data_IF_491857637532
#
_entry.id   IF_491857637532
#
_cell.length_a   1.000
_cell.length_b   1.000
_cell.length_c   1.000
_cell.angle_alpha   90.00
_cell.angle_beta   90.00
_cell.angle_gamma   90.00
#
_symmetry.space_group_name_H-M   'P 1'
#
loop_
_entity.id
_entity.type
_entity.pdbx_description
1 polymer ?
#
# COMPACT_ATOMS: atom_id res chain seq x y z
N UNK A 1 -17.00 9.51 14.50
CA UNK A 1 -16.71 9.10 15.33
C UNK A 1 -15.74 10.37 15.92
N UNK A 2 -15.97 10.71 17.05
CA UNK A 2 -15.64 12.04 17.26
C UNK A 2 -13.82 12.06 17.72
N UNK A 3 -13.26 12.96 18.16
CA UNK A 3 -12.05 12.84 18.55
C UNK A 3 -11.72 12.41 19.90
N UNK A 4 -12.56 12.66 20.94
CA UNK A 4 -12.49 11.97 22.33
C UNK A 4 -12.53 10.35 22.51
N UNK A 5 -13.60 9.98 21.50
CA UNK A 5 -13.83 8.63 21.15
C UNK A 5 -12.57 7.51 20.99
N UNK A 6 -11.75 8.51 20.09
CA UNK A 6 -11.13 7.97 19.11
C UNK A 6 -9.64 7.85 20.85
N UNK A 7 -9.30 8.82 21.34
CA UNK A 7 -8.38 9.11 22.03
C UNK A 7 -8.59 7.97 23.54
N UNK A 8 -9.99 7.97 23.80
CA UNK A 8 -10.67 6.65 24.86
C UNK A 8 -10.36 5.14 24.27
N UNK A 9 -10.60 5.03 23.02
CA UNK A 9 -10.40 3.82 22.82
C UNK A 9 -8.93 3.29 22.52
N UNK A 10 -7.90 4.25 21.99
CA UNK A 10 -6.33 4.08 22.26
C UNK A 10 -5.69 3.98 23.32
N UNK A 11 -6.27 4.94 24.63
CA UNK A 11 -5.94 4.52 26.13
C UNK A 11 -6.02 3.13 26.57
N UNK A 12 -7.49 2.60 26.02
CA UNK A 12 -7.97 1.06 26.46
C UNK A 12 -7.05 -0.18 26.05
N UNK A 13 -6.70 0.25 24.38
CA UNK A 13 -5.64 -0.67 23.92
C UNK A 13 -4.55 -0.85 23.86
N UNK A 14 -3.90 0.22 24.77
CA UNK A 14 -2.73 0.39 25.15
C UNK A 14 -2.60 -0.07 27.10
N UNK A 15 -3.82 -0.36 27.41
CA UNK A 15 -3.78 -1.25 28.63
C UNK A 15 -4.44 -3.21 28.31
N UNK A 16 -4.58 -2.90 26.44
CA UNK A 16 -4.59 -4.65 26.50
C UNK A 16 -6.06 -4.85 26.60
N UNK A 17 -6.76 -3.65 26.27
CA UNK A 17 -8.25 -3.83 27.05
C UNK A 17 -9.30 -3.63 25.85
N UNK A 18 -9.89 -4.28 25.26
CA UNK A 18 -10.59 -4.53 23.73
C UNK A 18 -11.78 -3.84 23.82
N UNK A 19 -11.86 -2.09 23.04
CA UNK A 19 -13.25 -1.30 23.13
C UNK A 19 -13.97 -1.35 23.21
N UNK A 20 -14.44 -3.01 22.19
CA UNK A 20 -15.54 -3.10 22.01
C UNK A 20 -16.52 -4.33 22.84
N UNK A 21 -17.71 -4.54 22.35
CA UNK A 21 -18.33 -5.97 22.46
C UNK A 21 -17.15 -6.95 23.07
N UNK A 22 -17.12 -8.11 24.25
CA UNK A 22 -16.42 -9.11 24.24
C UNK A 22 -16.96 -9.80 23.42
N UNK A 23 -16.06 -10.98 22.57
CA UNK A 23 -16.00 -12.08 21.48
C UNK A 23 -16.88 -13.36 22.77
N UNK A 24 -17.81 -14.19 21.73
CA UNK A 24 -18.48 -15.55 22.76
C UNK A 24 -17.86 -16.29 23.95
N UNK A 25 -18.15 -16.44 24.54
CA UNK A 25 -17.30 -17.11 25.72
C UNK A 25 -17.11 -16.11 26.70
N UNK A 26 -16.88 -14.72 26.57
CA UNK A 26 -16.19 -13.75 27.29
C UNK A 26 -17.66 -12.32 27.63
N UNK A 27 -17.72 -11.88 28.83
CA UNK A 27 -19.03 -11.02 28.93
C UNK A 27 -17.66 -9.71 29.39
N UNK A 28 -18.82 -8.43 29.48
CA UNK A 28 -17.83 -7.15 29.72
C UNK A 28 -18.37 -6.74 31.15
N UNK A 29 -17.15 -7.31 32.10
CA UNK A 29 -17.86 -6.88 33.43
C UNK A 29 -18.05 -5.37 33.71
N UNK A 30 -18.85 -4.46 34.23
CA UNK A 30 -18.88 -3.23 33.71
C UNK A 30 -18.79 -3.06 35.34
N UNK A 31 -18.45 -3.30 36.16
CA UNK A 31 -17.85 -2.64 37.34
C UNK A 31 -15.79 -2.79 37.25
N UNK A 32 -15.23 -3.70 36.52
CA UNK A 32 -13.97 -3.80 36.54
C UNK A 32 -13.41 -3.05 35.00
N UNK A 33 -14.38 -2.92 34.43
CA UNK A 33 -14.19 -2.18 32.82
C UNK A 33 -13.52 -3.07 31.91
N UNK A 34 -13.13 -4.12 32.48
CA UNK A 34 -12.57 -5.11 31.81
C UNK A 34 -13.14 -6.02 30.87
N UNK A 35 -12.48 -7.26 30.79
CA UNK A 35 -13.42 -8.44 29.77
C UNK A 35 -12.92 -9.54 30.85
N UNK A 36 -13.94 -10.47 30.90
CA UNK A 36 -13.97 -12.01 32.11
C UNK A 36 -14.43 -12.90 31.45
N UNK A 37 -13.64 -14.13 31.42
CA UNK A 37 -14.59 -15.75 31.21
C UNK A 37 -16.06 -15.85 31.52
N UNK A 38 -17.29 -15.83 30.79
CA UNK A 38 -18.16 -16.73 31.30
C UNK A 38 -18.03 -18.09 31.66
N UNK A 39 -18.30 -17.83 32.53
CA UNK A 39 -18.25 -19.73 32.96
C UNK A 39 -19.29 -20.93 32.63
N UNK A 40 -20.55 -20.51 31.79
CA UNK A 40 -20.87 -21.38 31.09
C UNK A 40 -20.87 -21.23 29.52
N UNK A 41 -20.94 -20.35 28.96
CA UNK A 41 -20.56 -20.13 28.09
C UNK A 41 -19.07 -20.30 26.77
N UNK A 42 -17.99 -20.00 28.24
CA UNK A 42 -16.63 -20.35 27.89
C UNK A 42 -16.18 -22.03 27.76
N UNK A 43 -17.09 -22.76 27.98
CA UNK A 43 -17.09 -24.35 27.88
C UNK A 43 -17.66 -24.80 26.58
N UNK A 44 -18.85 -24.00 26.47
CA UNK A 44 -19.51 -24.43 25.12
C UNK A 44 -18.66 -24.12 24.03
N UNK A 45 -18.02 -22.76 23.77
CA UNK A 45 -17.25 -21.93 22.86
C UNK A 45 -15.61 -23.70 22.81
N UNK A 46 -15.20 -23.66 23.64
CA UNK A 46 -13.97 -24.43 24.20
C UNK A 46 -14.41 -26.28 23.19
N UNK A 47 -15.29 -26.45 23.88
CA UNK A 47 -16.00 -27.87 23.40
C UNK A 47 -16.50 -27.79 21.60
N UNK A 48 -16.58 -26.58 20.96
CA UNK A 48 -17.04 -26.34 20.07
C UNK A 48 -15.35 -26.23 18.99
N UNK A 49 -14.51 -25.64 19.53
CA UNK A 49 -13.50 -25.64 19.31
C UNK A 49 -12.60 -27.15 18.96
N UNK A 50 -12.83 -27.64 19.85
CA UNK A 50 -12.64 -28.93 20.01
C UNK A 50 -12.84 -30.04 18.88
N UNK A 51 -14.54 -29.72 19.01
CA UNK A 51 -14.50 -30.67 18.39
C UNK A 51 -14.91 -30.43 16.34
N UNK A 52 -14.26 -28.95 16.69
CA UNK A 52 -14.11 -28.42 14.84
C UNK A 52 -11.83 -29.00 14.53
N UNK A 53 -11.63 -29.19 15.60
CA UNK A 53 -10.37 -29.31 15.90
C UNK A 53 -10.28 -30.80 15.28
N UNK A 54 -10.65 -31.89 16.04
CA UNK A 54 -11.32 -33.17 15.60
C UNK A 54 -11.40 -33.70 13.62
N UNK A 55 -11.66 -32.34 13.18
CA UNK A 55 -11.86 -31.98 11.58
C UNK A 55 -12.72 -32.60 10.40
N UNK A 56 -14.07 -33.73 12.01
CA UNK A 56 -15.45 -34.12 10.84
C UNK A 56 -16.02 -32.77 11.08
N UNK A 57 -16.42 -32.10 11.78
CA UNK A 57 -17.28 -31.12 11.74
C UNK A 57 -16.99 -29.36 10.80
N UNK A 58 -18.26 -29.73 10.18
CA UNK A 58 -18.10 -28.46 9.43
C UNK A 58 -18.86 -27.50 10.08
N UNK A 59 -18.59 -26.07 9.94
CA UNK A 59 -18.75 -24.60 10.18
C UNK A 59 -20.41 -24.76 10.42
N UNK A 60 -21.21 -25.87 9.83
CA UNK A 60 -22.66 -25.42 9.85
C UNK A 60 -22.62 -26.69 11.03
N UNK A 61 -22.03 -27.73 11.06
CA UNK A 61 -22.23 -28.32 12.50
C UNK A 61 -21.80 -27.71 13.50
N UNK A 62 -21.00 -27.34 13.64
CA UNK A 62 -20.66 -25.97 15.16
C UNK A 62 -21.50 -25.24 15.23
N UNK A 63 -22.25 -24.35 14.13
CA UNK A 63 -23.39 -23.28 14.13
C UNK A 63 -24.56 -24.27 14.67
N UNK A 64 -25.37 -25.35 14.33
CA UNK A 64 -26.13 -26.54 15.16
C UNK A 64 -25.72 -26.40 16.61
N UNK A 65 -24.09 -27.18 16.99
CA UNK A 65 -24.31 -27.27 18.40
C UNK A 65 -23.66 -26.02 18.94
N UNK A 66 -23.37 -24.71 18.51
CA UNK A 66 -24.55 -23.64 19.69
C UNK A 66 -25.63 -23.00 19.56
N UNK A 67 -26.35 -23.29 18.31
CA UNK A 67 -27.68 -22.87 18.88
C UNK A 67 -28.17 -24.42 20.23
N UNK A 68 -27.95 -25.85 19.61
CA UNK A 68 -28.53 -26.55 20.74
C UNK A 68 -28.21 -26.29 22.35
N UNK A 69 -26.73 -25.96 22.89
CA UNK A 69 -26.07 -25.10 23.97
C UNK A 69 -26.65 -23.97 24.07
N UNK A 70 -27.48 -23.04 23.58
CA UNK A 70 -28.18 -21.64 24.01
C UNK A 70 -26.85 -20.38 23.57
N UNK A 71 -26.01 -20.92 22.85
CA UNK A 71 -25.55 -19.56 21.83
C UNK A 71 -26.18 -18.99 20.36
N UNK A 72 -27.23 -18.33 20.85
CA UNK A 72 -28.19 -17.80 19.50
C UNK A 72 -28.00 -16.38 19.13
N UNK A 73 -28.90 -15.97 18.11
CA UNK A 73 -29.53 -15.11 18.01
C UNK A 73 -30.31 -14.11 18.86
N UNK A 74 -30.15 -13.04 18.87
CA UNK A 74 -31.51 -12.22 19.67
C UNK A 74 -32.88 -12.78 19.38
N UNK A 75 -32.76 -13.24 18.05
CA UNK A 75 -33.98 -14.10 17.66
C UNK A 75 -34.18 -15.70 18.21
N UNK A 76 -33.21 -15.97 18.78
CA UNK A 76 -33.24 -17.67 19.37
C UNK A 76 -33.01 -18.75 17.86
N UNK A 77 -32.64 -17.70 16.79
CA UNK A 77 -32.41 -18.14 15.81
C UNK A 77 -30.99 -18.67 15.68
N UNK A 78 -30.37 -19.54 14.85
CA UNK A 78 -28.58 -20.21 14.44
C UNK A 78 -28.04 -19.15 13.57
N UNK A 79 -27.14 -18.97 14.72
CA UNK A 79 -25.40 -17.74 14.23
C UNK A 79 -25.62 -18.24 12.67
N UNK A 80 -25.46 -17.03 11.96
CA UNK A 80 -25.20 -17.04 10.59
C UNK A 80 -23.67 -17.87 10.28
N UNK A 81 -23.45 -18.64 9.21
CA UNK A 81 -22.24 -19.82 9.16
C UNK A 81 -21.12 -18.64 8.98
N UNK A 82 -20.86 -17.30 8.17
CA UNK A 82 -19.99 -16.35 8.44
C UNK A 82 -19.71 -15.63 9.58
N UNK A 83 -20.73 -15.94 10.97
CA UNK A 83 -20.69 -15.29 12.23
C UNK A 83 -19.63 -16.27 12.86
N UNK A 84 -19.88 -17.93 12.41
CA UNK A 84 -19.04 -19.15 13.33
C UNK A 84 -17.85 -19.16 12.68
N UNK A 85 -17.37 -18.40 11.34
CA UNK A 85 -16.25 -18.96 11.20
C UNK A 85 -15.43 -17.15 11.43
N UNK A 86 -15.92 -16.39 11.80
CA UNK A 86 -15.39 -15.25 12.41
C UNK A 86 -15.07 -15.69 13.77
N UNK A 87 -16.20 -16.59 14.73
CA UNK A 87 -15.76 -16.49 16.11
C UNK A 87 -14.21 -17.83 15.80
N UNK A 88 -14.52 -18.57 15.04
CA UNK A 88 -13.31 -19.90 15.34
C UNK A 88 -12.24 -19.55 14.85
N UNK A 89 -11.98 -18.15 13.95
CA UNK A 89 -10.48 -17.34 13.48
C UNK A 89 -10.44 -16.02 14.28
N UNK A 90 -10.92 -15.48 15.52
CA UNK A 90 -10.24 -14.54 16.16
C UNK A 90 -9.65 -15.11 17.20
N UNK A 91 -8.61 -14.18 16.86
CA UNK A 91 -6.97 -14.29 17.04
C UNK A 91 -7.18 -13.99 19.06
N UNK A 92 -8.81 -13.18 19.13
CA UNK A 92 -8.91 -12.88 21.34
C UNK A 92 -8.79 -13.88 21.92
N UNK A 93 -9.11 -15.07 20.87
CA UNK A 93 -9.09 -16.89 22.15
C UNK A 93 -7.69 -16.94 22.32
N UNK A 94 -6.44 -16.62 21.55
CA UNK A 94 -5.09 -16.30 21.81
C UNK A 94 -4.63 -15.61 22.36
N UNK A 95 -5.09 -14.30 22.83
CA UNK A 95 -4.71 -13.23 23.45
C UNK A 95 -4.00 -11.99 22.81
N UNK A 96 -4.80 -12.10 21.19
CA UNK A 96 -4.50 -11.60 20.66
C UNK A 96 -5.56 -9.60 20.27
N UNK A 97 -5.29 -8.81 20.10
CA UNK A 97 -6.62 -7.77 20.13
C UNK A 97 -6.37 -7.33 18.50
N UNK A 98 -6.94 -7.22 17.46
CA UNK A 98 -6.74 -6.34 15.87
C UNK A 98 -7.90 -5.16 16.28
N UNK A 99 -7.60 -3.99 16.22
CA UNK A 99 -8.50 -2.90 16.32
C UNK A 99 -7.52 -1.88 14.98
N UNK A 100 -8.57 -1.47 13.88
CA UNK A 100 -8.28 -0.43 13.51
C UNK A 100 -7.20 -0.49 12.27
N UNK A 101 -6.72 -1.56 11.85
CA UNK A 101 -5.93 -2.24 10.93
C UNK A 101 -4.43 -2.60 11.90
N UNK A 102 -4.53 -1.99 13.60
CA UNK A 102 -3.26 -2.75 14.25
C UNK A 102 -3.55 -3.96 15.50
N UNK A 103 -2.52 -4.42 15.44
CA UNK A 103 -2.63 -5.62 16.52
C UNK A 103 -2.04 -5.15 17.75
N UNK A 104 -2.30 -5.57 19.18
CA UNK A 104 -2.11 -5.34 20.18
C UNK A 104 -2.26 -6.55 20.97
N UNK A 105 -1.25 -6.82 21.98
CA UNK A 105 -1.42 -7.69 23.41
C UNK A 105 -2.16 -7.47 24.13
N UNK A 106 -3.24 -8.33 24.47
CA UNK A 106 -4.55 -8.63 25.00
C UNK A 106 -4.11 -9.03 26.67
N UNK A 107 -4.73 -8.24 27.58
CA UNK A 107 -4.49 -8.83 28.88
C UNK A 107 -5.49 -9.54 29.91
N UNK A 108 -6.71 -10.13 28.90
CA UNK A 108 -7.55 -10.94 29.62
C UNK A 108 -7.34 -12.52 29.11
N UNK A 109 -8.16 -12.88 30.34
CA UNK A 109 -7.71 -14.55 30.49
C UNK A 109 -8.00 -15.62 29.68
N UNK A 110 -7.42 -16.55 29.02
CA UNK A 110 -7.33 -17.11 27.88
C UNK A 110 -7.62 -18.52 28.41
N UNK A 111 -8.71 -18.93 27.47
CA UNK A 111 -9.35 -20.37 27.60
C UNK A 111 -9.33 -21.74 27.00
N UNK A 112 -8.52 -21.34 25.98
CA UNK A 112 -8.46 -21.76 24.60
C UNK A 112 -6.68 -21.90 24.56
N UNK A 113 -6.32 -23.37 24.26
CA UNK A 113 -4.79 -23.34 24.41
C UNK A 113 -4.53 -23.45 22.76
N UNK A 114 -3.33 -22.21 22.63
CA UNK A 114 -2.69 -21.91 21.71
C UNK A 114 -2.49 -22.84 20.44
N UNK A 115 -1.88 -24.47 20.99
CA UNK A 115 -1.64 -24.86 20.32
C UNK A 115 -3.16 -24.93 20.07
N UNK A 116 -4.49 -25.18 20.18
CA UNK A 116 -5.38 -25.99 19.45
C UNK A 116 -5.86 -25.11 18.63
N UNK A 117 -5.94 -23.41 18.70
CA UNK A 117 -6.10 -22.63 18.03
C UNK A 117 -5.07 -22.70 16.44
N UNK A 118 -3.86 -22.86 16.76
CA UNK A 118 -3.18 -23.63 15.57
C UNK A 118 -3.26 -24.54 14.76
N UNK A 119 -3.69 -26.05 15.28
CA UNK A 119 -4.68 -26.41 14.77
C UNK A 119 -5.75 -26.04 13.77
N UNK A 120 -6.88 -25.66 14.45
CA UNK A 120 -8.02 -24.80 13.47
C UNK A 120 -7.65 -24.16 12.75
N UNK A 121 -6.15 -23.00 12.96
CA UNK A 121 -6.35 -22.20 11.48
C UNK A 121 -5.74 -22.67 9.97
N UNK A 122 -5.08 -24.03 10.66
CA UNK A 122 -4.25 -25.23 9.92
C UNK A 122 -5.70 -25.76 8.44
N UNK A 123 -6.90 -26.43 9.30
CA UNK A 123 -7.82 -26.82 8.89
C UNK A 123 -8.62 -26.02 8.27
N UNK A 124 -8.94 -24.43 8.34
CA UNK A 124 -9.44 -23.47 7.72
C UNK A 124 -8.67 -23.10 6.75
N UNK A 125 -7.02 -22.57 6.69
CA UNK A 125 -6.69 -22.80 5.28
C UNK A 125 -6.94 -24.06 4.53
N UNK A 126 -6.86 -25.03 5.05
CA UNK A 126 -6.80 -26.20 4.27
C UNK A 126 -7.87 -26.64 3.42
N UNK A 127 -9.36 -25.85 3.99
CA UNK A 127 -10.25 -26.06 3.49
C UNK A 127 -10.88 -24.71 2.51
N UNK A 128 -10.50 -23.83 2.73
CA UNK A 128 -10.11 -22.65 1.69
C UNK A 128 -9.95 -22.91 0.53
N UNK A 129 -10.55 -23.37 -0.12
CA UNK A 129 -11.15 -23.34 -1.71
C UNK A 129 -10.45 -21.72 -2.30
N UNK A 130 -9.78 -21.39 -3.61
CA UNK A 130 -9.77 -20.20 -4.07
C UNK A 130 -10.59 -20.63 -4.88
N UNK A 131 -11.42 -19.75 -4.63
CA UNK A 131 -12.19 -19.08 -6.05
C UNK A 131 -11.92 -18.97 -7.03
N UNK A 132 -11.80 -19.86 -7.96
CA UNK A 132 -11.60 -19.81 -9.40
C UNK A 132 -12.21 -18.76 -9.88
N UNK A 133 -11.71 -17.57 -10.20
CA UNK A 133 -12.31 -16.83 -10.94
C UNK A 133 -12.29 -17.06 -12.36
N UNK A 134 -13.73 -17.48 -12.96
CA UNK A 134 -14.28 -18.04 -13.98
C UNK A 134 -13.78 -18.05 -15.71
N UNK A 135 -13.19 -16.38 -15.28
CA UNK A 135 -12.84 -15.89 -16.61
C UNK A 135 -11.36 -14.48 -16.09
N UNK A 136 -10.11 -15.06 -16.28
CA UNK A 136 -9.35 -13.45 -16.15
C UNK A 136 -9.05 -13.40 -17.13
N UNK A 137 -9.75 -11.70 -16.85
CA UNK A 137 -9.61 -10.58 -17.85
C UNK A 137 -8.36 -9.75 -17.42
N UNK A 138 -7.80 -9.64 -18.49
CA UNK A 138 -6.19 -9.06 -18.17
C UNK A 138 -6.19 -7.31 -17.66
N UNK A 139 -7.28 -6.49 -18.70
CA UNK A 139 -7.40 -5.08 -18.11
C UNK A 139 -8.40 -4.70 -16.96
N UNK A 140 -8.90 -5.87 -16.50
CA UNK A 140 -9.86 -5.32 -15.28
C UNK A 140 -9.60 -4.35 -14.05
N UNK A 141 -9.98 -3.05 -13.98
CA UNK A 141 -9.82 -2.33 -12.74
C UNK A 141 -9.06 -1.29 -13.43
N UNK A 142 -8.13 -1.40 -14.53
CA UNK A 142 -7.42 -0.45 -15.17
C UNK A 142 -8.14 0.75 -15.66
N UNK A 143 -9.25 0.89 -16.28
CA UNK A 143 -9.87 2.06 -16.56
C UNK A 143 -10.88 1.96 -16.33
N UNK A 144 -11.39 4.01 -16.31
CA UNK A 144 -12.54 4.60 -15.87
C UNK A 144 -13.33 4.80 -17.26
N UNK A 145 -14.35 4.86 -17.30
CA UNK A 145 -15.56 5.45 -18.93
C UNK A 145 -15.40 7.43 -18.44
N UNK A 146 -15.02 7.85 -19.12
CA UNK A 146 -15.09 9.45 -19.27
C UNK A 146 -16.08 9.89 -19.33
N UNK A 147 -17.21 9.35 -19.97
CA UNK A 147 -18.62 10.12 -19.57
C UNK A 147 -19.05 9.52 -18.35
N UNK A 148 -19.60 8.25 -18.17
CA UNK A 148 -20.47 7.90 -16.85
C UNK A 148 -19.02 7.82 -15.22
N UNK A 149 -18.24 7.83 -15.65
CA UNK A 149 -16.90 7.91 -14.33
C UNK A 149 -16.88 6.47 -14.08
N UNK A 150 -17.83 5.18 -14.31
CA UNK A 150 -17.91 4.09 -13.74
C UNK A 150 -16.44 3.49 -14.41
N UNK A 151 -16.47 2.07 -13.51
CA UNK A 151 -15.47 1.33 -13.65
C UNK A 151 -15.63 0.55 -15.58
N UNK A 152 -14.53 0.87 -16.03
CA UNK A 152 -15.07 -0.50 -16.92
C UNK A 152 -14.92 -2.19 -16.21
N UNK A 153 -15.81 -2.69 -16.85
CA UNK A 153 -16.00 -4.37 -16.71
C UNK A 153 -15.65 -4.99 -18.18
N UNK A 154 -15.45 -6.13 -18.07
CA UNK A 154 -15.05 -6.96 -19.07
C UNK A 154 -16.36 -7.83 -19.31
N UNK A 155 -17.32 -8.67 -20.64
CA UNK A 155 -17.98 -9.82 -21.26
C UNK A 155 -17.40 -10.59 -22.23
N UNK A 156 -17.47 -11.84 -21.54
CA UNK A 156 -17.31 -12.95 -23.10
C UNK A 156 -18.49 -12.79 -23.49
N UNK A 157 -18.51 -12.60 -25.05
CA UNK A 157 -20.12 -13.05 -26.04
C UNK A 157 -19.07 -14.24 -27.03
N UNK A 158 -19.68 -15.32 -26.62
CA UNK A 158 -19.50 -16.27 -27.64
C UNK A 158 -20.56 -16.35 -28.65
N UNK A 159 -20.09 -16.93 -30.24
CA UNK A 159 -20.93 -16.40 -31.30
C UNK A 159 -20.64 -17.30 -31.81
N UNK A 160 -21.36 -18.37 -32.89
CA UNK A 160 -21.40 -19.42 -33.23
C UNK A 160 -21.37 -19.45 -35.24
N UNK A 161 -20.33 -19.57 -35.71
CA UNK A 161 -20.11 -19.46 -36.99
C UNK A 161 -20.15 -20.71 -37.78
N UNK A 162 -21.41 -21.42 -38.12
CA UNK A 162 -21.42 -22.65 -38.25
C UNK A 162 -20.60 -23.32 -39.95
N UNK A 163 -20.43 -22.10 -40.65
CA UNK A 163 -20.56 -22.66 -41.84
C UNK A 163 -18.49 -22.14 -42.19
N UNK A 164 -17.75 -21.32 -40.98
CA UNK A 164 -16.87 -21.01 -41.16
C UNK A 164 -15.75 -21.28 -40.12
N UNK A 165 -15.87 -20.58 -38.75
CA UNK A 165 -15.14 -20.57 -37.77
C UNK A 165 -15.54 -21.52 -36.46
N UNK A 166 -16.57 -22.25 -36.48
CA UNK A 166 -17.56 -22.72 -35.01
C UNK A 166 -17.66 -21.86 -34.28
N UNK A 167 -17.69 -22.20 -33.05
CA UNK A 167 -17.74 -21.10 -31.57
C UNK A 167 -16.56 -20.41 -31.93
N UNK A 168 -16.52 -19.59 -31.88
CA UNK A 168 -15.29 -18.06 -31.34
C UNK A 168 -15.85 -17.18 -29.96
N UNK A 169 -15.21 -17.07 -29.17
CA UNK A 169 -15.44 -16.12 -27.78
C UNK A 169 -14.55 -14.74 -28.54
N UNK A 170 -15.31 -13.98 -27.62
CA UNK A 170 -14.83 -12.18 -28.00
C UNK A 170 -15.49 -11.84 -26.91
N UNK A 171 -13.91 -11.51 -26.12
CA UNK A 171 -14.04 -10.55 -24.70
C UNK A 171 -14.24 -8.91 -25.64
N UNK A 172 -15.55 -8.26 -24.28
CA UNK A 172 -15.39 -7.12 -24.51
C UNK A 172 -15.42 -6.43 -23.53
N UNK A 173 -14.94 -4.96 -23.91
CA UNK A 173 -14.90 -4.09 -22.68
C UNK A 173 -15.90 -2.95 -22.33
N UNK A 174 -16.45 -2.86 -21.50
CA UNK A 174 -17.78 -1.94 -21.49
C UNK A 174 -17.84 -0.73 -20.03
N UNK A 175 -18.19 0.06 -20.06
CA UNK A 175 -18.50 1.04 -18.72
C UNK A 175 -20.17 -0.03 -17.95
N UNK A 176 -20.05 -0.22 -16.97
CA UNK A 176 -21.09 -0.86 -16.32
C UNK A 176 -22.54 0.23 -16.24
N UNK A 177 -22.68 1.04 -16.94
CA UNK A 177 -23.83 2.07 -16.85
C UNK A 177 -24.54 2.21 -15.54
N UNK A 178 -24.04 2.09 -14.38
CA UNK A 178 -24.46 2.07 -13.37
C UNK A 178 -25.19 3.64 -12.72
N UNK A 179 -24.17 4.39 -12.98
CA UNK A 179 -24.88 5.50 -12.32
C UNK A 179 -25.67 6.62 -13.36
N UNK A 180 -25.54 6.27 -14.47
CA UNK A 180 -25.88 6.83 -15.36
C UNK A 180 -26.26 6.57 -17.04
N UNK A 181 -27.17 7.03 -17.77
CA UNK A 181 -27.58 6.74 -18.95
C UNK A 181 -26.18 6.75 -20.15
N UNK A 182 -25.16 6.05 -19.80
CA UNK A 182 -23.62 6.09 -20.94
C UNK A 182 -24.11 5.61 -22.00
N UNK A 183 -24.07 6.15 -22.99
CA UNK A 183 -23.99 6.11 -24.81
C UNK A 183 -22.70 5.26 -24.98
N UNK A 184 -21.87 5.03 -24.32
CA UNK A 184 -20.49 4.45 -24.59
C UNK A 184 -20.71 2.90 -25.00
N UNK A 185 -19.85 2.95 -26.45
CA UNK A 185 -19.84 1.83 -27.37
C UNK A 185 -18.97 0.73 -26.42
N UNK A 186 -19.20 -0.61 -26.58
CA UNK A 186 -17.53 -1.83 -26.19
C UNK A 186 -17.13 -1.68 -27.25
N UNK A 187 -15.70 -2.01 -26.40
CA UNK A 187 -14.36 -1.77 -26.84
C UNK A 187 -14.11 -3.50 -27.05
N UNK A 188 -13.42 -3.63 -27.96
CA UNK A 188 -12.40 -5.33 -28.18
C UNK A 188 -11.24 -5.22 -27.73
N UNK A 189 -10.98 -6.97 -26.75
CA UNK A 189 -9.55 -6.31 -26.07
C UNK A 189 -8.53 -6.18 -26.97
N UNK A 190 -8.88 -7.05 -28.12
CA UNK A 190 -7.93 -6.61 -29.51
C UNK A 190 -7.56 -5.49 -29.50
N UNK A 191 -8.30 -4.51 -29.42
CA UNK A 191 -8.37 -3.14 -29.86
C UNK A 191 -7.67 -1.89 -28.52
N UNK A 192 -8.29 -2.53 -27.44
CA UNK A 192 -8.05 -2.19 -26.13
C UNK A 192 -6.52 -2.21 -25.85
N UNK A 193 -5.84 -3.43 -26.15
CA UNK A 193 -4.87 -3.83 -25.89
C UNK A 193 -3.65 -3.10 -26.28
N UNK A 194 -4.17 -2.98 -28.11
CA UNK A 194 -3.20 -2.28 -29.36
C UNK A 194 -3.15 -1.10 -28.56
N UNK A 195 -4.08 -0.33 -28.23
CA UNK A 195 -3.51 1.17 -27.85
C UNK A 195 -3.53 1.22 -26.61
N UNK A 196 -3.21 0.07 -25.42
CA UNK A 196 -2.23 0.47 -24.39
C UNK A 196 -1.35 0.42 -24.74
N UNK A 197 -0.55 -1.20 -25.50
CA UNK A 197 0.50 -0.71 -25.82
C UNK A 197 1.51 0.32 -26.42
N UNK A 198 0.82 0.75 -27.57
CA UNK A 198 1.40 2.51 -28.08
C UNK A 198 1.25 3.38 -26.98
N UNK A 199 0.16 3.16 -25.86
CA UNK A 199 0.52 4.03 -24.75
C UNK A 199 1.97 3.80 -23.85
N UNK A 200 2.24 2.63 -23.70
CA UNK A 200 3.36 2.21 -23.29
C UNK A 200 4.78 2.21 -23.94
N UNK A 201 4.62 1.84 -25.15
CA UNK A 201 5.85 1.91 -25.97
C UNK A 201 6.33 3.83 -26.01
N UNK A 202 4.91 4.44 -26.26
CA UNK A 202 5.48 5.96 -26.22
C UNK A 202 6.40 6.73 -25.28
N UNK A 203 6.08 5.77 -23.92
CA UNK A 203 6.51 5.97 -22.67
C UNK A 203 7.93 5.21 -22.39
N UNK A 204 8.24 5.00 -23.60
CA UNK A 204 9.80 3.75 -23.65
C UNK A 204 11.16 4.58 -23.68
N UNK A 205 12.14 4.08 -23.35
CA UNK A 205 13.54 4.79 -23.30
C UNK A 205 13.90 4.03 -24.58
N UNK A 206 15.02 4.27 -25.65
CA UNK A 206 15.34 3.61 -26.61
C UNK A 206 17.08 3.24 -25.95
N UNK A 207 17.13 1.58 -26.24
CA UNK A 207 18.21 0.90 -25.63
C UNK A 207 19.92 1.37 -25.60
N UNK A 208 19.91 2.60 -26.55
CA UNK A 208 21.44 3.44 -26.54
C UNK A 208 20.99 4.18 -25.39
N UNK A 209 19.67 5.42 -25.40
CA UNK A 209 20.04 5.79 -24.28
C UNK A 209 20.07 5.57 -22.99
N UNK A 210 19.05 4.09 -22.58
CA UNK A 210 19.52 3.61 -21.58
C UNK A 210 20.66 3.55 -20.80
N UNK A 211 21.80 2.93 -22.14
CA UNK A 211 23.47 2.49 -21.72
C UNK A 211 23.57 3.93 -21.71
N UNK A 212 23.73 5.14 -22.00
CA UNK A 212 24.22 6.83 -21.79
C UNK A 212 23.89 7.00 -20.54
N UNK A 213 22.61 6.77 -20.02
CA UNK A 213 21.99 7.53 -19.10
C UNK A 213 22.53 6.60 -17.52
N UNK A 214 23.15 5.34 -17.47
CA UNK A 214 23.55 4.55 -16.64
C UNK A 214 24.75 4.86 -16.73
N UNK A 215 25.60 5.16 -17.24
CA UNK A 215 27.03 4.93 -17.80
C UNK A 215 27.48 6.68 -16.54
N UNK A 216 26.26 7.66 -17.15
CA UNK A 216 26.40 9.15 -16.55
C UNK A 216 26.11 8.59 -15.05
N UNK A 217 25.01 8.26 -14.43
CA UNK A 217 24.69 7.72 -13.30
C UNK A 217 25.66 7.58 -12.10
N UNK A 218 26.52 6.64 -12.91
CA UNK A 218 27.36 5.55 -12.80
C UNK A 218 28.98 6.58 -12.31
N UNK A 219 28.95 7.32 -13.14
CA UNK A 219 30.27 8.95 -13.11
C UNK A 219 29.00 9.77 -11.88
N UNK A 220 28.12 10.47 -11.81
CA UNK A 220 27.43 11.07 -10.39
C UNK A 220 27.44 10.48 -9.81
N UNK A 221 27.34 9.10 -9.23
CA UNK A 221 27.48 8.34 -8.18
C UNK A 221 29.12 8.45 -7.92
N UNK A 222 30.17 8.27 -8.32
CA UNK A 222 31.63 8.50 -7.85
C UNK A 222 31.53 9.72 -7.77
N UNK A 223 30.94 11.00 -8.38
CA UNK A 223 31.27 12.44 -8.09
C UNK A 223 30.49 12.60 -6.55
N UNK A 224 29.59 12.48 -6.47
CA UNK A 224 28.81 12.49 -5.30
C UNK A 224 29.67 12.27 -4.27
N UNK A 225 29.80 10.29 -4.19
CA UNK A 225 30.70 9.66 -3.14
C UNK A 225 31.78 11.01 -2.75
N UNK A 226 32.93 11.02 -3.74
CA UNK A 226 33.73 11.69 -3.40
C UNK A 226 33.91 13.06 -2.90
N UNK A 227 32.29 14.26 -3.61
CA UNK A 227 32.32 15.24 -2.87
C UNK A 227 32.22 14.90 -1.37
N UNK A 228 30.96 13.76 -1.00
CA UNK A 228 30.48 13.68 0.06
C UNK A 228 31.72 13.22 1.27
N UNK A 229 32.81 12.72 0.70
CA UNK A 229 34.07 12.13 1.74
C UNK A 229 34.61 13.45 1.56
N UNK A 230 34.68 14.43 1.09
CA UNK A 230 35.63 15.46 1.04
C UNK A 230 34.80 16.56 1.55
N UNK A 231 33.40 16.70 2.10
CA UNK A 231 32.97 17.13 3.14
C UNK A 231 32.93 16.84 4.33
N UNK A 232 32.71 15.32 4.49
CA UNK A 232 32.75 14.94 5.89
C UNK A 232 34.22 14.78 6.11
N UNK A 233 35.36 15.06 5.68
CA UNK A 233 36.89 15.44 5.96
C UNK A 233 36.84 16.45 6.04
N UNK A 234 36.39 17.62 5.39
CA UNK A 234 36.57 18.85 6.04
C UNK A 234 35.44 19.65 6.91
N UNK A 235 34.49 19.02 7.30
CA UNK A 235 33.98 18.76 9.09
C UNK A 235 34.44 18.14 10.01
N UNK A 236 34.81 17.06 9.24
CA UNK A 236 35.62 16.35 10.63
C UNK A 236 37.66 17.34 11.13
N UNK A 237 37.60 18.06 9.97
CA UNK A 237 38.80 18.59 10.32
C UNK A 237 38.17 20.16 11.18
N UNK A 238 37.35 20.65 10.85
CA UNK A 238 36.62 21.94 11.62
C UNK A 238 36.48 21.23 13.03
N UNK A 239 35.63 20.30 13.53
CA UNK A 239 35.60 19.97 14.68
C UNK A 239 37.17 19.32 15.34
N UNK A 240 37.59 18.96 14.53
CA UNK A 240 38.92 18.91 15.81
C UNK A 240 39.77 20.06 15.44
N UNK A 241 39.86 21.07 15.00
CA UNK A 241 39.94 22.53 15.45
C UNK A 241 39.02 23.15 16.68
N UNK A 242 38.05 22.88 16.81
CA UNK A 242 37.03 23.63 17.69
C UNK A 242 37.48 22.47 19.11
N UNK A 243 38.13 21.34 18.74
CA UNK A 243 38.28 20.42 19.96
C UNK A 243 39.27 21.03 20.70
N UNK A 244 40.51 21.42 19.76
CA UNK A 244 41.96 22.43 20.16
C UNK A 244 41.99 23.30 20.82
N UNK A 245 40.72 24.07 20.65
CA UNK A 245 40.14 25.07 20.92
C UNK A 245 39.67 24.89 22.27
N UNK A 246 38.73 24.31 22.79
CA UNK A 246 38.05 23.95 23.89
C UNK A 246 39.23 23.29 24.93
N UNK A 247 40.26 23.05 24.51
CA UNK A 247 41.10 21.88 25.23
C UNK A 247 42.20 23.55 25.82
N UNK A 248 42.43 24.35 24.86
CA UNK A 248 43.19 25.48 25.25
C UNK A 248 42.30 26.37 26.18
N UNK A 249 40.96 26.37 26.21
CA UNK A 249 40.55 27.22 26.92
C UNK A 249 40.11 26.66 28.19
N UNK A 250 40.17 25.06 28.47
CA UNK A 250 40.53 24.71 29.74
C UNK A 250 41.27 24.82 30.55
N UNK A 251 42.45 24.78 29.68
CA UNK A 251 43.79 24.98 29.93
C UNK A 251 44.04 26.30 30.82
N UNK A 252 43.45 27.25 29.69
CA UNK A 252 43.40 29.03 30.41
C UNK A 252 42.50 29.00 31.69
N UNK A 253 41.45 28.16 31.86
CA UNK A 253 40.71 28.49 32.60
C UNK A 253 41.69 27.89 34.44
N UNK A 254 42.29 26.65 34.18
CA UNK A 254 42.68 25.98 34.98
C UNK A 254 44.00 27.17 35.64
N UNK A 255 44.99 27.78 35.07
CA UNK A 255 45.57 28.89 35.26
C UNK A 255 44.93 30.08 35.68
N UNK A 256 43.97 30.06 36.15
CA UNK A 256 42.86 30.96 36.11
C UNK A 256 43.23 32.59 36.03
N UNK A 257 43.69 32.18 34.02
CA UNK A 257 43.56 33.58 33.61
C UNK A 257 42.06 34.28 32.72
N UNK A 258 41.28 33.38 32.81
CA UNK A 258 39.35 33.32 32.36
C UNK A 258 38.75 33.38 33.69
N UNK A 259 37.92 34.38 33.39
CA UNK A 259 37.01 34.29 34.35
C UNK A 259 35.81 33.40 34.14
N UNK A 260 35.13 32.81 35.06
CA UNK A 260 33.99 31.81 35.08
C UNK A 260 32.84 32.02 33.93
N UNK A 261 32.28 32.98 34.11
CA UNK A 261 30.98 33.95 33.05
C UNK A 261 31.82 33.50 31.39
N UNK A 262 32.97 33.97 31.25
CA UNK A 262 33.41 34.50 30.12
C UNK A 262 33.69 33.04 29.77
N UNK A 263 34.22 31.98 30.29
CA UNK A 263 34.91 30.19 29.61
C UNK A 263 33.40 30.14 29.82
N UNK A 264 32.38 30.11 30.57
CA UNK A 264 31.02 29.69 30.11
C UNK A 264 30.42 30.09 29.18
N UNK A 265 30.39 31.20 28.58
CA UNK A 265 29.94 31.60 27.57
C UNK A 265 30.54 31.22 25.90
N UNK A 266 32.11 30.93 26.08
CA UNK A 266 32.74 30.60 25.10
C UNK A 266 32.47 29.32 24.84
N UNK A 267 32.67 28.34 25.74
CA UNK A 267 32.40 26.79 25.43
C UNK A 267 30.89 26.41 25.47
N UNK A 268 30.28 27.34 25.46
CA UNK A 268 28.74 27.18 24.88
C UNK A 268 28.83 27.59 23.31
N UNK A 269 29.56 28.76 22.75
CA UNK A 269 29.68 29.12 21.68
C UNK A 269 30.08 27.76 20.71
N UNK A 270 31.56 27.06 21.35
CA UNK A 270 32.16 26.16 20.79
C UNK A 270 31.43 25.04 20.87
N UNK A 271 30.72 24.85 21.66
CA UNK A 271 29.99 23.56 21.78
C UNK A 271 28.81 23.32 20.58
N UNK A 272 28.10 24.81 20.42
CA UNK A 272 26.95 24.73 19.75
C UNK A 272 27.31 24.74 18.10
N UNK A 273 28.70 25.05 17.84
CA UNK A 273 29.46 24.92 16.84
C UNK A 273 29.26 23.43 16.18
N UNK A 274 29.87 22.39 17.43
CA UNK A 274 30.85 21.52 16.65
C UNK A 274 29.16 20.60 16.83
N UNK A 275 28.27 20.48 17.41
CA UNK A 275 26.97 20.12 17.62
C UNK A 275 26.48 20.43 16.19
N UNK A 276 26.37 20.92 15.57
CA UNK A 276 25.96 21.95 14.16
C UNK A 276 26.97 20.92 13.52
N UNK A 277 27.75 20.95 13.21
CA UNK A 277 28.88 20.19 12.29
C UNK A 277 28.63 19.36 12.28
N UNK A 278 28.59 18.29 13.47
CA UNK A 278 28.24 17.00 13.61
C UNK A 278 26.89 16.52 12.86
N UNK A 279 25.95 17.43 13.13
CA UNK A 279 24.59 17.20 12.51
C UNK A 279 24.78 17.44 10.79
N UNK A 280 25.30 18.45 10.35
CA UNK A 280 25.71 18.62 9.19
C UNK A 280 26.63 17.37 8.16
N UNK A 281 27.44 17.13 9.16
CA UNK A 281 28.17 15.58 8.72
C UNK A 281 26.97 14.08 8.86
N UNK A 282 26.34 14.15 9.84
CA UNK A 282 25.13 12.86 9.42
C UNK A 282 23.80 13.03 8.66
N UNK A 283 23.86 14.52 8.18
CA UNK A 283 23.25 15.05 6.92
C UNK A 283 23.23 14.26 5.64
N UNK A 284 25.00 14.94 5.58
CA UNK A 284 25.67 14.33 4.17
C UNK A 284 26.11 12.99 3.70
N UNK A 285 25.58 12.38 4.86
CA UNK A 285 25.89 10.31 4.99
C UNK A 285 24.59 9.96 4.81
N UNK A 286 23.65 10.77 4.67
CA UNK A 286 22.04 10.66 4.74
C UNK A 286 21.68 10.56 3.07
N UNK A 287 21.72 11.90 3.14
CA UNK A 287 20.99 12.23 1.69
C UNK A 287 21.61 11.59 0.23
N UNK A 288 22.42 11.73 0.22
CA UNK A 288 23.66 11.66 -0.66
C UNK A 288 23.88 10.35 -2.02
N UNK A 289 22.38 10.03 -2.03
CA UNK A 289 22.54 8.85 -2.96
C UNK A 289 20.89 8.19 -3.32
N UNK A 290 19.63 8.66 -2.33
CA UNK A 290 18.16 8.36 -2.13
C UNK A 290 17.71 8.47 -4.04
N UNK A 291 18.12 9.73 -4.59
CA UNK A 291 17.40 10.28 -5.52
C UNK A 291 18.64 9.15 -6.77
N UNK A 292 19.80 9.16 -6.99
CA UNK A 292 20.10 8.28 -8.02
C UNK A 292 19.91 6.63 -8.28
N UNK A 293 19.26 6.23 -6.76
CA UNK A 293 18.69 4.85 -6.67
C UNK A 293 17.23 5.01 -7.72
N UNK A 294 16.48 6.00 -7.07
CA UNK A 294 15.42 6.62 -7.99
C UNK A 294 15.65 6.62 -9.48
N UNK A 295 16.44 6.96 -10.21
CA UNK A 295 16.63 7.17 -11.22
C UNK A 295 17.67 6.40 -12.01
N UNK A 296 17.71 5.34 -11.12
CA UNK A 296 18.38 4.07 -12.37
C UNK A 296 17.39 2.93 -12.05
N UNK A 297 16.47 2.69 -11.12
CA UNK A 297 14.97 2.32 -11.03
C UNK A 297 14.42 2.33 -12.25
N UNK A 298 14.04 4.56 -12.01
CA UNK A 298 13.14 4.76 -13.54
C UNK A 298 13.95 4.38 -14.74
N UNK A 299 14.96 4.52 -15.28
CA UNK A 299 15.75 4.13 -16.44
C UNK A 299 15.32 2.54 -17.12
N UNK A 300 15.79 1.97 -16.12
CA UNK A 300 15.65 0.45 -16.42
C UNK A 300 13.60 0.20 -16.74
N UNK A 301 13.60 0.77 -15.83
CA UNK A 301 11.99 0.72 -16.33
C UNK A 301 11.21 0.87 -16.99
N UNK A 302 11.78 2.24 -17.81
CA UNK A 302 11.55 3.06 -19.02
C UNK A 302 12.16 2.02 -20.44
N UNK A 303 13.54 1.60 -19.98
CA UNK A 303 13.89 0.70 -20.81
C UNK A 303 12.97 -0.69 -21.04
N UNK A 304 12.28 -1.29 -20.09
CA UNK A 304 11.78 -2.71 -19.91
C UNK A 304 10.12 -2.25 -20.79
N UNK A 305 10.30 -1.03 -20.77
CA UNK A 305 8.44 -0.59 -21.30
C UNK A 305 8.34 -1.06 -22.66
N UNK A 306 9.48 -0.92 -23.60
CA UNK A 306 10.00 -1.21 -25.62
C UNK A 306 9.55 -2.88 -25.13
N UNK A 307 10.40 -3.48 -24.48
CA UNK A 307 10.26 -4.78 -24.35
C UNK A 307 8.69 -5.68 -24.04
N UNK A 308 8.45 -5.14 -23.30
CA UNK A 308 6.90 -5.32 -22.54
C UNK A 308 5.58 -4.71 -23.82
N UNK A 309 6.16 -3.63 -23.85
CA UNK A 309 5.28 -3.08 -25.28
C UNK A 309 5.36 -4.43 -26.77
N UNK A 310 5.99 -4.78 -27.01
CA UNK A 310 6.41 -5.30 -27.97
C UNK A 310 6.22 -6.96 -28.20
N UNK A 311 6.01 -7.68 -26.68
CA UNK A 311 6.16 -8.82 -26.41
C UNK A 311 4.43 -9.09 -26.53
N UNK A 312 4.17 -10.31 -27.15
CA UNK A 312 2.96 -10.98 -27.87
C UNK A 312 2.49 -12.03 -26.14
N UNK A 313 1.01 -11.70 -26.03
CA UNK A 313 0.84 -12.90 -24.85
C UNK A 313 0.86 -12.38 -23.68
N UNK A 314 0.99 -11.48 -23.41
CA UNK A 314 1.25 -10.54 -21.94
C UNK A 314 0.55 -9.76 -21.54
N UNK A 315 -1.06 -9.82 -21.52
CA UNK A 315 -1.55 -8.66 -21.30
C UNK A 315 -1.96 -8.64 -19.67
N UNK A 316 -1.72 -9.39 -18.68
CA UNK A 316 -1.39 -9.04 -17.48
C UNK A 316 0.02 -8.03 -17.38
N UNK A 317 0.99 -8.80 -17.23
CA UNK A 317 2.43 -7.88 -17.30
C UNK A 317 1.93 -6.74 -18.37
N UNK A 318 1.36 -6.08 -19.19
CA UNK A 318 0.85 -5.06 -19.92
C UNK A 318 0.18 -4.09 -18.57
N UNK A 319 -0.62 -4.54 -18.12
CA UNK A 319 -1.85 -3.99 -17.57
C UNK A 319 -0.77 -3.55 -16.33
N UNK A 320 -0.12 -4.55 -15.75
CA UNK A 320 0.59 -3.78 -14.29
C UNK A 320 1.56 -2.72 -14.96
N UNK A 321 2.06 -2.81 -15.98
CA UNK A 321 3.69 -2.17 -16.00
C UNK A 321 3.02 -0.60 -16.58
N UNK A 322 1.23 -0.50 -17.28
CA UNK A 322 0.60 0.23 -17.53
C UNK A 322 0.30 1.25 -16.26
N UNK A 323 -0.26 0.22 -15.27
CA UNK A 323 -0.18 1.23 -13.63
C UNK A 323 1.38 2.06 -13.61
N UNK A 324 2.48 1.34 -13.82
CA UNK A 324 3.74 2.24 -13.79
C UNK A 324 3.67 3.06 -14.09
N UNK A 325 3.88 3.12 -15.70
CA UNK A 325 3.81 4.24 -16.50
C UNK A 325 2.90 5.71 -16.49
N UNK A 326 1.11 5.47 -16.44
CA UNK A 326 0.69 6.00 -16.32
C UNK A 326 -0.47 6.17 -15.43
N UNK A 327 -1.47 7.01 -15.24
CA UNK A 327 -2.48 7.07 -14.04
C UNK A 327 -4.20 7.81 -15.23
N UNK A 328 -4.76 7.42 -14.34
CA UNK A 328 -6.19 7.84 -14.63
C UNK A 328 -6.67 7.27 -15.92
N UNK A 329 -6.40 6.09 -16.29
CA UNK A 329 -6.90 5.61 -17.83
C UNK A 329 -9.21 5.91 -17.66
N UNK A 330 -8.97 6.91 -19.32
CA UNK A 330 -9.78 7.05 -19.56
C UNK A 330 -10.65 6.27 -20.85
N UNK A 331 -11.77 5.83 -20.57
CA UNK A 331 -12.13 5.04 -22.31
C UNK A 331 -12.83 6.21 -22.66
N UNK A 332 -13.15 6.74 -23.76
CA UNK A 332 -14.06 7.12 -24.53
C UNK A 332 -14.11 7.09 -25.79
N UNK A 333 -15.35 6.87 -26.37
CA UNK A 333 -15.61 6.46 -27.98
C UNK A 333 -14.41 5.39 -28.20
N UNK A 334 -14.39 4.38 -27.61
CA UNK A 334 -13.13 3.33 -28.45
C UNK A 334 -11.65 3.90 -28.24
N UNK A 335 -11.66 4.83 -27.56
CA UNK A 335 -10.43 5.65 -27.35
C UNK A 335 -9.56 5.58 -26.12
N UNK A 336 -8.43 5.14 -25.68
CA UNK A 336 -8.24 4.82 -24.16
C UNK A 336 -7.40 6.01 -24.02
N UNK A 337 -7.47 6.32 -23.11
CA UNK A 337 -6.57 7.94 -22.71
C UNK A 337 -5.75 7.36 -21.65
N UNK A 338 -4.56 8.36 -20.93
CA UNK A 338 -3.99 8.15 -19.56
C UNK A 338 -2.95 9.39 -19.12
N UNK A 339 -3.07 9.92 -18.14
CA UNK A 339 -2.32 10.65 -17.48
C UNK A 339 -0.85 10.24 -17.59
N UNK A 340 0.17 10.55 -18.03
CA UNK A 340 1.19 9.74 -17.34
C UNK A 340 2.08 10.47 -16.15
N UNK A 341 2.67 9.46 -15.54
CA UNK A 341 3.83 10.15 -14.53
C UNK A 341 5.01 10.90 -14.91
N UNK A 342 4.83 11.95 -14.08
CA UNK A 342 5.38 13.22 -14.10
C UNK A 342 7.37 12.68 -15.47
N UNK A 343 8.06 11.34 -14.94
CA UNK A 343 8.99 11.00 -15.49
C UNK A 343 8.70 10.45 -16.81
N UNK A 344 7.53 9.53 -17.01
CA UNK A 344 7.36 9.18 -18.38
C UNK A 344 6.19 10.03 -19.23
N UNK A 345 6.10 11.32 -18.33
CA UNK A 345 5.26 12.30 -19.57
C UNK A 345 6.51 12.80 -20.26
N UNK A 346 7.50 13.01 -20.02
CA UNK A 346 8.76 13.75 -20.53
C UNK A 346 9.04 12.84 -21.76
N UNK A 347 9.37 11.35 -21.54
CA UNK A 347 9.45 10.30 -22.73
C UNK A 347 8.02 10.60 -23.84
N UNK A 348 6.97 10.82 -23.29
CA UNK A 348 6.23 10.34 -24.02
C UNK A 348 5.49 11.64 -24.88
N UNK A 349 6.51 13.11 -24.36
CA UNK A 349 6.60 14.14 -25.17
C UNK A 349 7.37 14.10 -26.54
N UNK A 350 8.29 13.28 -26.35
CA UNK A 350 9.37 13.15 -27.26
C UNK A 350 9.49 12.42 -28.26
N UNK A 351 7.89 12.31 -29.17
CA UNK A 351 7.83 11.69 -30.43
C UNK A 351 7.62 11.90 -31.80
N UNK A 352 6.68 13.16 -31.30
CA UNK A 352 5.62 13.91 -31.99
C UNK A 352 4.68 15.86 -31.93
N UNK A 353 6.14 16.32 -31.52
CA UNK A 353 5.66 17.90 -31.44
C UNK A 353 5.48 18.12 -32.91
N UNK A 354 4.48 18.11 -33.51
CA UNK A 354 4.38 17.93 -34.66
C UNK A 354 3.52 17.45 -35.57
N UNK A 355 2.50 17.20 -35.00
CA UNK A 355 0.62 17.08 -35.59
C UNK A 355 -0.24 17.29 -34.29
N UNK A 356 -1.37 18.00 -34.09
CA UNK A 356 -2.73 18.03 -33.45
C UNK A 356 -2.35 18.66 -31.94
N UNK A 357 -2.26 19.47 -31.72
CA UNK A 357 -3.18 20.06 -31.37
C UNK A 357 -4.43 20.64 -31.80
N UNK A 358 -5.27 20.13 -31.15
CA UNK A 358 -6.54 20.50 -32.16
C UNK A 358 -6.95 21.95 -31.39
N UNK A 359 -6.18 23.18 -32.61
CA UNK A 359 -7.10 24.20 -32.24
C UNK A 359 -8.68 24.18 -32.11
N UNK A 360 -9.39 24.41 -30.83
CA UNK A 360 -10.49 25.04 -30.60
C UNK A 360 -10.34 25.65 -29.65
N UNK A 361 -10.62 27.21 -29.46
CA UNK A 361 -10.89 27.57 -28.56
C UNK A 361 -12.10 27.96 -27.51
N UNK A 362 -12.53 26.73 -27.56
CA UNK A 362 -13.89 26.51 -27.06
C UNK A 362 -13.64 25.25 -26.12
N UNK A 363 -13.47 24.72 -24.76
CA UNK A 363 -13.64 23.81 -23.86
C UNK A 363 -13.37 24.00 -22.66
N UNK A 364 -14.74 24.77 -21.82
CA UNK A 364 -14.50 25.29 -20.65
C UNK A 364 -14.88 24.23 -19.61
N UNK A 365 -13.78 23.39 -19.12
CA UNK A 365 -13.90 22.77 -17.96
C UNK A 365 -12.49 22.06 -17.26
N UNK A 366 -11.70 23.05 -17.21
CA UNK A 366 -10.23 22.82 -16.53
C UNK A 366 -9.43 23.95 -15.59
N UNK A 367 -10.68 24.54 -15.18
CA UNK A 367 -10.06 26.05 -14.50
C UNK A 367 -10.69 26.04 -13.44
N UNK A 368 -11.22 25.45 -12.35
CA UNK A 368 -11.28 25.18 -11.30
C UNK A 368 -11.18 23.87 -9.87
N UNK A 369 -9.55 23.96 -10.38
CA UNK A 369 -9.21 22.61 -9.26
C UNK A 369 -7.83 23.10 -8.81
N UNK A 370 -6.86 24.06 -9.06
CA UNK A 370 -5.70 24.59 -8.70
C UNK A 370 -5.62 25.89 -7.82
N UNK A 371 -6.54 26.17 -7.49
CA UNK A 371 -6.96 27.39 -6.29
C UNK A 371 -7.29 27.25 -5.32
N UNK A 372 -7.14 26.20 -4.42
CA UNK A 372 -7.52 26.20 -3.07
C UNK A 372 -6.69 24.92 -1.58
N UNK A 373 -5.50 24.70 -2.56
CA UNK A 373 -4.40 23.91 -1.56
C UNK A 373 -3.31 24.67 -1.62
N UNK A 374 -2.64 25.74 -1.13
CA UNK A 374 -1.31 26.03 0.35
C UNK A 374 -1.36 27.56 0.51
N UNK A 375 -1.04 27.88 1.62
CA UNK A 375 -1.33 27.07 2.93
C UNK A 375 -2.24 27.81 3.87
#
# INVERSE_FOLDING_TARGET
MSENVKRGNRQKLRKGILPNKAPYGYFNEPRLRTIEIDPVKSKIVKKAFELFAEGESSIANISRFFQKFGITRYNGKMLHLDTVKRIISNKFYVGIINFGGETYEGTHKLFIPPELFGKIQKILEAREHPKNKKHNFAFLGLAKCAKCGCAITAEVKHKCYPTTRGNVDYIYYRCTKKKTDCSQNYLREELLEQQLRAIVEKASLPTSWTKLWIERLDKEETEEKTNSENQVTKFSSEVQEIDKKLDRLLEGYLDQIVDPQVYQQKKNELMELKIRLKEKMASVSKNGSEWLGLMREFVEVAADAAKIARAKHNGEELSFFAKKVGSDYLVSNRRLFCVYKLGFAALATGAGAASAIPDSPENPFLWVWMESNHP
#
